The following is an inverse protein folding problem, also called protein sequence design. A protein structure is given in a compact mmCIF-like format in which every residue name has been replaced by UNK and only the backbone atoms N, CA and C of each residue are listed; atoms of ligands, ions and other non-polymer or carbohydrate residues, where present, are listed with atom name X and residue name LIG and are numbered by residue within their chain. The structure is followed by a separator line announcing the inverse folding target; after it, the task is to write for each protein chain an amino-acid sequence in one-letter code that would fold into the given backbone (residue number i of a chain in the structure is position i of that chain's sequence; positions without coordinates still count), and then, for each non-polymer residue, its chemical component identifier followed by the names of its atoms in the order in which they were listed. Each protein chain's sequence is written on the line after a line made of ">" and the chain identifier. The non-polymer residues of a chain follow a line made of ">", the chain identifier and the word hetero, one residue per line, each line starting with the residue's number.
data_IF_370476992404
#
_entry.id   IF_370476992404
#
_cell.length_a   1.000
_cell.length_b   1.000
_cell.length_c   1.000
_cell.angle_alpha   90.00
_cell.angle_beta   90.00
_cell.angle_gamma   90.00
#
_symmetry.space_group_name_H-M   'P 1'
#
loop_
_entity.id
_entity.type
_entity.pdbx_description
1 polymer ?
#
# COMPACT_ATOMS: atom_id res chain seq x y z
N UNK A 1 -23.80 3.85 24.95
CA UNK A 1 -22.66 3.16 26.30
C UNK A 1 -21.64 2.48 25.84
N UNK A 2 -20.92 3.23 24.65
CA UNK A 2 -20.01 2.28 23.85
C UNK A 2 -18.37 3.29 23.63
N UNK A 3 -18.03 4.74 24.85
CA UNK A 3 -17.32 5.67 24.39
C UNK A 3 -16.10 5.80 24.60
N UNK A 4 -16.39 5.26 26.38
CA UNK A 4 -15.42 5.43 27.27
C UNK A 4 -14.16 4.35 27.03
N UNK A 5 -14.19 3.32 27.09
CA UNK A 5 -13.39 1.86 26.82
C UNK A 5 -12.73 1.80 25.42
N UNK A 6 -13.55 2.22 24.38
CA UNK A 6 -13.02 2.26 23.01
C UNK A 6 -11.85 3.33 22.78
N UNK A 7 -12.41 4.59 23.41
CA UNK A 7 -11.31 5.59 23.50
C UNK A 7 -9.81 5.70 24.14
N UNK A 8 -10.10 4.79 25.10
CA UNK A 8 -9.05 4.49 26.66
C UNK A 8 -8.19 3.60 25.67
N UNK A 9 -8.77 2.15 24.97
CA UNK A 9 -7.80 1.13 24.20
C UNK A 9 -7.49 1.60 23.22
N UNK A 10 -8.11 2.74 22.08
CA UNK A 10 -7.57 3.43 21.10
C UNK A 10 -6.44 4.25 21.78
N UNK A 11 -6.78 5.13 22.71
CA UNK A 11 -5.23 5.75 23.58
C UNK A 11 -4.43 4.75 23.74
N UNK A 12 -4.58 4.06 24.38
CA UNK A 12 -3.58 2.90 24.52
C UNK A 12 -2.84 2.15 23.44
N UNK A 13 -3.39 1.92 22.47
CA UNK A 13 -2.61 1.26 21.00
C UNK A 13 -2.17 2.68 20.24
N UNK A 14 -2.68 3.29 19.99
CA UNK A 14 -1.95 4.56 19.57
C UNK A 14 -0.32 5.17 20.40
N UNK A 15 -0.42 5.29 21.79
CA UNK A 15 0.14 5.29 22.40
C UNK A 15 1.46 4.24 22.77
N UNK A 16 1.16 3.09 22.30
CA UNK A 16 2.14 1.84 21.88
C UNK A 16 3.20 2.80 21.19
N UNK A 17 4.21 1.89 21.53
CA UNK A 17 5.94 2.50 20.96
C UNK A 17 6.03 2.08 19.40
N UNK A 18 6.54 2.86 18.93
CA UNK A 18 6.88 3.06 17.33
C UNK A 18 5.66 3.51 16.63
N UNK A 19 4.54 3.97 16.67
CA UNK A 19 3.45 4.43 15.77
C UNK A 19 3.87 5.94 15.09
N UNK A 20 4.43 6.69 15.61
CA UNK A 20 4.65 7.89 15.36
C UNK A 20 5.76 7.73 14.25
N UNK A 21 7.12 6.84 14.74
CA UNK A 21 8.20 6.85 13.54
C UNK A 21 7.55 5.94 12.35
N UNK A 22 6.41 4.64 12.63
CA UNK A 22 6.17 4.14 11.31
C UNK A 22 5.35 4.67 10.47
N UNK A 23 4.53 5.20 11.09
CA UNK A 23 3.31 6.51 10.66
C UNK A 23 4.28 7.10 9.39
N UNK A 24 5.24 8.14 10.06
CA UNK A 24 5.45 9.05 9.45
C UNK A 24 6.80 8.14 7.93
N UNK A 25 6.95 7.01 8.62
CA UNK A 25 7.74 6.22 7.35
C UNK A 25 6.82 5.85 6.31
N UNK A 26 5.45 5.07 6.72
CA UNK A 26 4.35 5.10 6.02
C UNK A 26 3.88 5.97 4.94
N UNK A 27 3.92 7.40 5.88
CA UNK A 27 3.64 8.52 5.22
C UNK A 27 4.89 8.77 4.44
N UNK A 28 5.81 9.05 4.30
CA UNK A 28 6.41 9.34 3.27
C UNK A 28 7.09 8.31 2.16
N UNK A 29 6.94 7.03 2.32
CA UNK A 29 6.85 5.91 1.33
C UNK A 29 5.63 6.13 0.14
N UNK A 30 4.10 6.69 1.11
CA UNK A 30 2.72 6.60 0.33
C UNK A 30 3.23 7.85 -0.86
N UNK A 31 3.56 9.03 0.09
CA UNK A 31 4.14 9.99 -0.57
C UNK A 31 4.91 10.06 -1.94
N UNK A 32 5.91 9.30 -1.88
CA UNK A 32 7.19 8.69 -2.93
C UNK A 32 6.24 7.89 -4.18
N UNK A 33 5.55 7.03 -3.72
CA UNK A 33 4.68 6.37 -4.43
C UNK A 33 3.73 7.29 -5.52
N UNK A 34 3.00 8.04 -4.60
CA UNK A 34 2.32 8.89 -5.07
C UNK A 34 2.99 9.80 -6.40
N UNK A 35 4.36 10.47 -6.18
CA UNK A 35 4.97 11.08 -7.28
C UNK A 35 5.12 10.17 -8.01
N UNK A 36 5.95 9.12 -7.66
CA UNK A 36 6.41 7.73 -8.65
C UNK A 36 5.57 7.25 -9.28
N UNK A 37 4.09 7.52 -9.21
CA UNK A 37 3.14 7.12 -10.06
C UNK A 37 2.54 8.00 -11.00
N UNK A 38 2.68 9.26 -10.34
CA UNK A 38 2.31 10.39 -10.97
C UNK A 38 3.53 11.06 -12.45
N UNK A 39 4.56 11.09 -11.92
CA UNK A 39 5.55 11.31 -13.06
C UNK A 39 5.53 10.43 -14.25
N UNK A 40 5.63 9.31 -13.44
CA UNK A 40 5.15 7.99 -14.82
C UNK A 40 3.83 8.04 -15.55
N UNK A 41 2.62 8.44 -15.25
CA UNK A 41 1.31 9.05 -15.64
C UNK A 41 2.05 9.95 -16.89
N UNK A 42 2.58 11.22 -16.40
CA UNK A 42 2.83 12.05 -17.03
C UNK A 42 3.76 11.74 -17.94
N UNK A 43 4.71 11.22 -18.06
CA UNK A 43 6.09 10.57 -19.12
C UNK A 43 4.89 9.63 -20.02
N UNK A 44 4.97 8.78 -19.15
CA UNK A 44 3.62 8.20 -20.45
C UNK A 44 2.67 8.93 -21.58
N UNK A 45 1.99 9.69 -21.02
CA UNK A 45 1.05 10.49 -21.75
C UNK A 45 1.68 11.30 -22.81
N UNK A 46 3.43 12.06 -22.49
CA UNK A 46 4.16 12.90 -22.87
C UNK A 46 4.48 12.57 -24.06
N UNK A 47 4.84 10.61 -23.90
CA UNK A 47 4.95 10.08 -25.16
C UNK A 47 4.47 9.33 -25.96
N UNK A 48 2.55 9.39 -25.34
CA UNK A 48 1.94 8.97 -26.26
C UNK A 48 1.72 10.02 -27.22
N UNK A 49 1.50 11.71 -26.44
CA UNK A 49 0.93 12.79 -27.53
C UNK A 49 2.21 13.14 -28.18
N UNK A 50 2.99 12.82 -28.08
CA UNK A 50 4.33 13.61 -28.83
C UNK A 50 4.98 12.65 -30.03
N UNK A 51 4.15 11.07 -30.11
CA UNK A 51 4.19 9.57 -31.13
C UNK A 51 3.44 9.79 -31.73
N UNK A 52 1.93 9.85 -31.27
CA UNK A 52 0.72 9.32 -31.96
C UNK A 52 -0.36 11.28 -32.64
N UNK A 53 0.45 11.85 -31.76
CA UNK A 53 -0.20 13.46 -32.04
C UNK A 53 -1.79 13.40 -31.19
N UNK A 54 -1.77 13.97 -30.68
CA UNK A 54 -3.06 14.63 -29.78
C UNK A 54 -3.53 15.39 -28.79
N UNK A 55 -4.54 15.61 -28.43
CA UNK A 55 -4.66 17.34 -27.92
C UNK A 55 -4.33 16.73 -26.13
N UNK A 56 -3.21 17.62 -25.25
CA UNK A 56 -2.32 17.61 -24.48
C UNK A 56 -3.62 17.07 -23.17
N UNK A 57 -4.81 18.10 -23.30
CA UNK A 57 -5.56 18.29 -22.17
C UNK A 57 -6.24 17.13 -21.96
N UNK A 58 -7.31 16.68 -22.85
CA UNK A 58 -7.96 15.17 -22.40
C UNK A 58 -6.92 14.08 -22.18
N UNK A 59 -5.77 14.07 -22.44
CA UNK A 59 -5.07 12.69 -21.83
C UNK A 59 -4.39 13.52 -20.52
N UNK A 60 -4.28 14.59 -20.14
CA UNK A 60 -4.30 15.16 -18.44
C UNK A 60 -5.31 14.70 -17.84
N UNK A 61 -6.19 15.17 -17.99
CA UNK A 61 -7.58 14.13 -17.39
C UNK A 61 -7.57 13.03 -17.16
N UNK A 62 -7.36 12.22 -17.97
CA UNK A 62 -7.61 10.37 -18.47
C UNK A 62 -5.67 10.24 -17.31
N UNK A 63 -5.36 11.02 -17.53
CA UNK A 63 -3.95 10.08 -16.47
C UNK A 63 -4.38 10.89 -15.15
N UNK A 64 -4.43 11.73 -15.08
CA UNK A 64 -5.04 11.63 -13.36
C UNK A 64 -6.27 11.42 -12.41
N UNK A 65 -7.24 10.97 -13.23
CA UNK A 65 -8.30 10.02 -13.22
C UNK A 65 -7.98 8.88 -12.78
N UNK A 66 -6.54 8.33 -13.66
CA UNK A 66 -6.23 6.91 -13.55
C UNK A 66 -5.25 7.20 -12.24
N UNK A 67 -4.43 7.94 -11.90
CA UNK A 67 -3.62 7.80 -11.29
C UNK A 67 -4.30 8.19 -9.91
N UNK A 68 -5.60 8.56 -10.04
CA UNK A 68 -6.25 8.79 -8.50
C UNK A 68 -6.57 7.07 -8.06
N UNK A 69 -7.46 6.06 -9.31
CA UNK A 69 -7.76 4.69 -9.02
C UNK A 69 -6.80 4.06 -8.58
N UNK A 70 -5.60 3.85 -9.27
CA UNK A 70 -4.39 3.18 -8.64
C UNK A 70 -4.20 3.76 -7.35
N UNK A 71 -3.81 5.18 -6.87
CA UNK A 71 -3.47 5.25 -5.86
C UNK A 71 -4.35 4.80 -4.90
N UNK A 72 -6.10 5.08 -5.14
CA UNK A 72 -6.90 4.19 -4.29
C UNK A 72 -6.58 2.32 -4.02
N UNK A 73 -6.95 2.49 -4.96
CA UNK A 73 -6.81 0.40 -5.25
C UNK A 73 -5.08 -0.06 -4.19
N UNK A 74 -3.86 0.39 -4.87
CA UNK A 74 -2.97 0.01 -4.37
C UNK A 74 -1.81 0.70 -3.70
N UNK A 75 -1.95 1.98 -3.86
CA UNK A 75 -0.47 2.82 -2.83
C UNK A 75 -1.43 2.71 -1.53
N UNK A 76 -2.41 3.16 -1.49
CA UNK A 76 -2.44 3.72 -0.22
C UNK A 76 -2.86 2.31 0.97
N UNK A 77 -3.49 0.94 0.42
CA UNK A 77 -3.12 0.14 1.28
C UNK A 77 -2.10 -0.74 1.29
N UNK A 78 -1.01 -0.33 0.23
CA UNK A 78 0.31 -1.11 0.41
C UNK A 78 1.10 -0.06 1.09
N UNK A 79 0.52 0.88 1.60
CA UNK A 79 1.27 2.30 2.68
C UNK A 79 0.67 1.79 4.12
N UNK A 80 -0.71 0.98 4.12
CA UNK A 80 -1.25 0.72 5.15
C UNK A 80 -0.20 -0.59 6.04
N UNK A 81 -0.55 -1.55 4.65
CA UNK A 81 0.30 -2.65 5.30
C UNK A 81 1.56 -2.50 5.51
N UNK A 82 2.39 -1.41 5.51
CA UNK A 82 3.73 -1.65 5.38
C UNK A 82 3.90 -0.41 6.87
N UNK A 83 2.47 0.45 6.99
CA UNK A 83 2.90 0.72 8.22
C UNK A 83 2.44 -0.08 9.62
N UNK A 84 1.36 -1.10 8.96
CA UNK A 84 1.20 -1.96 10.43
C UNK A 84 2.32 -2.66 10.68
N UNK A 85 2.95 -3.06 9.77
CA UNK A 85 4.09 -4.41 10.01
C UNK A 85 5.30 -3.21 10.14
N UNK A 86 5.65 -2.74 10.32
CA UNK A 86 6.54 -1.77 11.16
C UNK A 86 6.34 -1.37 12.04
N UNK A 87 4.76 -1.47 12.66
CA UNK A 87 4.44 -0.82 13.64
C UNK A 87 3.93 -2.34 14.75
N UNK A 88 2.95 -3.53 14.40
CA UNK A 88 3.02 -4.47 14.78
C UNK A 88 4.26 -5.58 15.04
N UNK A 89 4.35 -6.20 13.71
CA UNK A 89 5.15 -6.90 13.33
C UNK A 89 6.53 -6.95 13.52
N UNK A 90 7.21 -6.17 12.99
CA UNK A 90 8.47 -6.10 12.96
C UNK A 90 8.86 -4.44 13.14
N UNK A 91 9.28 -3.83 14.36
CA UNK A 91 9.32 -2.58 14.89
C UNK A 91 10.59 -2.67 14.21
N UNK A 92 11.55 -1.23 13.78
CA UNK A 92 12.34 -0.76 13.79
C UNK A 92 13.18 -0.52 15.27
N UNK A 93 13.83 -0.90 15.34
CA UNK A 93 14.53 -0.39 16.93
C UNK A 93 16.20 -0.15 16.19
N UNK A 94 16.40 0.83 17.51
CA UNK A 94 18.27 1.50 17.26
C UNK A 94 19.60 0.51 17.54
N UNK A 95 18.85 -0.79 18.01
CA UNK A 95 19.99 -1.74 18.45
C UNK A 95 19.99 -2.66 17.31
N UNK A 96 19.31 -2.98 16.37
CA UNK A 96 19.19 -3.94 15.46
C UNK A 96 20.16 -3.69 14.56
N UNK A 97 20.88 -4.68 14.05
CA UNK A 97 22.22 -4.43 12.77
C UNK A 97 21.44 -4.35 11.70
N UNK A 98 21.62 -4.02 10.44
CA UNK A 98 21.56 -3.34 9.38
C UNK A 98 20.86 -4.47 8.64
N UNK A 99 21.24 -5.69 8.73
CA UNK A 99 21.22 -6.09 7.83
C UNK A 99 19.46 -7.42 8.86
N UNK A 100 19.22 -7.15 10.03
CA UNK A 100 18.11 -6.96 10.36
C UNK A 100 16.63 -6.22 9.99
N UNK A 101 17.71 -4.88 9.73
CA UNK A 101 16.68 -3.48 9.48
C UNK A 101 15.88 -4.24 7.85
N UNK A 102 16.87 -4.35 7.29
CA UNK A 102 16.17 -5.09 5.77
C UNK A 102 15.71 -6.29 5.81
N UNK A 103 15.83 -7.11 6.67
CA UNK A 103 14.93 -8.28 6.64
C UNK A 103 12.98 -7.74 7.51
N UNK A 104 13.15 -6.81 8.38
CA UNK A 104 11.90 -6.35 8.55
C UNK A 104 11.41 -5.29 7.85
N UNK A 105 12.42 -4.76 6.80
CA UNK A 105 11.73 -3.92 5.61
C UNK A 105 11.06 -5.14 4.44
N UNK A 106 11.96 -5.71 4.20
CA UNK A 106 11.05 -6.94 3.33
C UNK A 106 10.09 -7.56 3.58
N UNK A 107 9.82 -8.22 4.99
CA UNK A 107 8.93 -8.59 5.33
C UNK A 107 7.35 -7.29 5.19
N UNK A 108 7.81 -5.83 6.23
CA UNK A 108 6.83 -5.16 5.80
C UNK A 108 6.33 -5.06 3.85
N UNK A 109 7.36 -4.80 3.33
CA UNK A 109 7.45 -5.00 1.84
C UNK A 109 6.30 -6.23 1.21
N UNK A 110 6.28 -7.21 1.84
CA UNK A 110 5.74 -8.39 1.50
C UNK A 110 4.47 -8.17 2.03
N UNK A 111 4.13 -7.81 3.64
CA UNK A 111 2.50 -7.68 3.93
C UNK A 111 1.80 -6.15 3.68
N UNK A 112 2.63 -5.56 2.63
CA UNK A 112 2.22 -4.39 1.53
C UNK A 112 1.60 -4.77 0.63
N UNK A 113 2.49 -5.73 0.12
CA UNK A 113 2.07 -5.98 -1.24
C UNK A 113 0.66 -7.36 -0.95
N UNK A 114 0.64 -8.02 -0.06
CA UNK A 114 -0.86 -8.98 0.21
C UNK A 114 -1.36 -7.80 0.57
N UNK A 115 -1.50 -6.96 1.04
CA UNK A 115 -2.77 -6.22 1.71
C UNK A 115 -3.46 -5.66 0.17
N UNK A 116 -2.15 -5.24 -0.52
CA UNK A 116 -3.30 -4.95 -2.06
C UNK A 116 -3.72 -5.70 -3.16
N UNK A 117 -3.46 -7.00 -2.34
CA UNK A 117 -3.81 -8.34 -3.07
C UNK A 117 -5.28 -8.18 -2.87
N UNK A 118 -5.63 -8.33 -1.51
CA UNK A 118 -6.74 -8.20 -0.88
C UNK A 118 -7.54 -7.54 -1.24
N UNK A 119 -7.06 -6.32 -1.33
CA UNK A 119 -7.66 -5.21 -1.73
C UNK A 119 -8.54 -5.16 -3.12
N UNK A 120 -7.44 -5.79 -3.89
CA UNK A 120 -7.63 -5.84 -5.78
C UNK A 120 -8.95 -7.25 -6.00
N UNK A 121 -8.47 -7.87 -4.94
CA UNK A 121 -9.73 -9.24 -4.93
C UNK A 121 -11.08 -8.44 -4.72
N UNK A 122 -10.97 -7.82 -3.78
CA UNK A 122 -12.12 -7.65 -3.10
C UNK A 122 -12.96 -6.47 -4.02
N UNK A 123 -12.20 -5.50 -4.71
CA UNK A 123 -12.47 -4.17 -5.59
C UNK A 123 -13.14 -5.46 -7.37
N UNK A 124 -12.31 -5.80 -7.35
CA UNK A 124 -12.27 -6.70 -8.39
C UNK A 124 -13.67 -7.61 -8.53
N UNK A 125 -14.05 -7.89 -7.52
CA UNK A 125 -15.37 -8.68 -6.55
C UNK A 125 -16.77 -7.83 -7.09
N UNK A 126 -16.33 -6.74 -6.32
CA UNK A 126 -17.74 -6.04 -6.18
C UNK A 126 -17.66 -5.20 -7.99
N UNK A 127 -16.73 -5.31 -8.59
CA UNK A 127 -17.02 -4.37 -9.82
C UNK A 127 -17.79 -5.76 -10.93
N UNK A 128 -16.97 -7.01 -10.41
CA UNK A 128 -17.69 -8.13 -11.40
C UNK A 128 -19.48 -8.45 -10.96
N UNK A 129 -19.45 -8.35 -9.87
CA UNK A 129 -21.20 -8.26 -9.24
C UNK A 129 -21.64 -6.59 -9.70
N UNK A 130 -20.97 -5.58 -9.64
CA UNK A 130 -21.88 -4.62 -9.95
C UNK A 130 -22.19 -4.07 -11.41
N UNK A 131 -21.54 -5.11 -12.52
CA UNK A 131 -21.31 -5.02 -13.73
C UNK A 131 -22.26 -5.90 -14.22
N UNK A 132 -23.25 -6.52 -13.40
CA UNK A 132 -24.50 -7.68 -13.84
C UNK A 132 -25.46 -6.23 -13.83
N UNK A 133 -26.17 -6.35 -15.13
CA UNK A 133 -27.78 -5.48 -15.11
C UNK A 133 -28.84 -6.39 -14.38
N UNK A 134 -28.92 -7.42 -14.13
CA UNK A 134 -29.85 -8.30 -14.04
C UNK A 134 -29.65 -9.62 -13.09
N UNK A 135 -28.86 -9.09 -11.75
CA UNK A 135 -28.58 -9.86 -10.93
C UNK A 135 -30.12 -10.18 -10.12
N UNK A 136 -31.30 -9.44 -10.41
CA UNK A 136 -32.11 -9.92 -9.43
C UNK A 136 -33.51 -10.12 -10.61
N UNK A 137 -33.46 -10.80 -11.92
CA UNK A 137 -34.17 -11.25 -12.52
C UNK A 137 -33.94 -12.32 -13.99
N UNK A 138 -32.42 -11.95 -14.45
CA UNK A 138 -32.43 -12.69 -15.67
C UNK A 138 -31.73 -14.10 -15.54
N UNK A 139 -31.41 -15.16 -16.54
CA UNK A 139 -30.79 -16.61 -16.56
C UNK A 139 -29.09 -15.31 -17.02
N UNK A 140 -28.88 -15.67 -15.57
CA UNK A 140 -26.89 -15.06 -15.09
C UNK A 140 -26.19 -15.97 -16.44
N UNK A 141 -25.10 -15.56 -16.94
CA UNK A 141 -24.10 -16.78 -17.77
C UNK A 141 -22.95 -15.91 -16.71
N UNK A 142 -23.03 -17.41 -15.74
CA UNK A 142 -22.16 -17.03 -14.16
C UNK A 142 -20.55 -17.25 -14.71
N UNK A 143 -20.43 -17.91 -15.93
CA UNK A 143 -19.50 -18.08 -17.01
C UNK A 143 -18.82 -17.10 -17.14
N UNK A 144 -18.92 -16.10 -17.87
CA UNK A 144 -18.46 -14.50 -18.21
C UNK A 144 -18.33 -13.97 -16.85
N UNK A 145 -19.22 -13.91 -15.75
CA UNK A 145 -18.70 -13.15 -14.44
C UNK A 145 -17.28 -13.53 -13.78
N UNK A 146 -17.38 -15.23 -14.12
CA UNK A 146 -15.64 -15.51 -13.36
C UNK A 146 -14.63 -15.66 -14.03
N UNK A 147 -14.77 -15.13 -15.31
CA UNK A 147 -13.80 -15.11 -16.42
C UNK A 147 -13.66 -13.75 -16.61
N UNK A 148 -14.33 -12.31 -16.04
CA UNK A 148 -14.24 -11.04 -15.70
C UNK A 148 -13.50 -11.14 -14.06
N UNK A 149 -14.03 -11.62 -13.49
CA UNK A 149 -13.34 -11.73 -12.37
C UNK A 149 -12.13 -12.22 -12.04
N UNK A 150 -11.73 -13.64 -12.99
CA UNK A 150 -10.53 -14.00 -13.31
C UNK A 150 -9.24 -13.38 -13.84
N UNK A 151 -9.74 -12.79 -14.49
CA UNK A 151 -8.71 -12.03 -15.65
C UNK A 151 -8.36 -10.79 -14.82
N UNK A 152 -9.51 -10.01 -14.24
CA UNK A 152 -9.13 -8.89 -13.60
C UNK A 152 -7.96 -9.07 -12.24
N UNK A 153 -8.83 -9.79 -11.34
CA UNK A 153 -7.84 -10.85 -10.68
C UNK A 153 -6.60 -11.30 -11.06
N UNK A 154 -6.59 -11.64 -11.67
CA UNK A 154 -5.13 -11.94 -12.62
C UNK A 154 -4.26 -10.78 -12.68
N UNK A 155 -4.66 -9.95 -13.45
CA UNK A 155 -4.06 -8.60 -13.68
C UNK A 155 -3.56 -8.13 -12.43
N UNK A 156 -4.67 -8.30 -11.67
CA UNK A 156 -4.30 -6.98 -10.38
C UNK A 156 -3.14 -7.61 -9.24
N UNK A 157 -2.99 -9.16 -9.63
CA UNK A 157 -2.30 -9.75 -8.90
C UNK A 157 -0.77 -9.65 -9.36
N UNK A 158 -0.45 -9.82 -10.61
CA UNK A 158 0.45 -9.47 -11.33
C UNK A 158 1.11 -8.16 -11.26
N UNK A 159 0.06 -7.29 -11.23
CA UNK A 159 0.35 -5.96 -10.85
C UNK A 159 0.82 -5.65 -9.67
N UNK A 160 0.72 -6.22 -8.62
CA UNK A 160 0.56 -5.74 -6.83
C UNK A 160 2.36 -6.50 -7.21
N UNK A 161 2.48 -7.66 -7.53
CA UNK A 161 3.54 -8.46 -7.79
C UNK A 161 5.13 -7.38 -8.28
N UNK A 162 4.63 -7.16 -9.69
CA UNK A 162 5.50 -5.87 -9.90
C UNK A 162 5.84 -5.11 -9.27
N UNK A 163 4.40 -4.34 -8.21
CA UNK A 163 4.78 -3.12 -7.66
C UNK A 163 5.74 -3.47 -6.08
N UNK A 164 5.48 -4.66 -5.97
CA UNK A 164 6.36 -5.00 -4.70
C UNK A 164 7.58 -4.68 -4.85
N UNK A 165 8.14 -5.52 -6.47
CA UNK A 165 9.57 -5.48 -6.76
C UNK A 165 9.91 -3.95 -6.89
N UNK A 166 9.18 -3.02 -7.43
CA UNK A 166 9.42 -1.52 -7.17
C UNK A 166 9.60 -0.85 -6.25
N UNK A 167 8.82 -1.27 -5.60
CA UNK A 167 8.61 -0.68 -4.49
C UNK A 167 9.84 -0.63 -3.12
N UNK A 168 9.89 -2.30 -3.33
CA UNK A 168 11.32 -2.55 -2.48
C UNK A 168 12.53 -1.96 -2.07
N UNK A 169 13.16 -0.88 -2.92
CA UNK A 169 14.27 -0.29 -3.04
C UNK A 169 13.42 0.88 -1.53
N UNK A 170 12.23 1.43 -2.22
CA UNK A 170 11.69 2.61 -1.44
C UNK A 170 11.37 2.28 -0.20
N UNK A 171 10.75 1.32 0.47
CA UNK A 171 10.93 0.62 1.38
C UNK A 171 12.32 -0.12 2.03
N UNK A 172 12.87 0.02 1.76
CA UNK A 172 14.11 -0.55 2.30
C UNK A 172 15.05 0.83 2.50
N UNK A 173 15.08 2.08 1.44
CA UNK A 173 15.59 3.07 2.21
C UNK A 173 14.47 4.03 3.17
N UNK A 174 13.33 3.73 3.25
CA UNK A 174 12.44 4.16 4.13
C UNK A 174 12.83 3.77 5.64
N UNK A 175 13.21 2.39 6.16
CA UNK A 175 13.38 1.78 6.90
C UNK A 175 14.94 1.97 7.58
N UNK A 176 15.67 2.47 6.67
CA UNK A 176 17.35 2.25 6.73
C UNK A 176 17.67 4.07 6.95
N UNK A 177 16.47 5.15 6.71
CA UNK A 177 16.88 6.23 7.06
C UNK A 177 15.93 6.34 8.27
N UNK A 178 14.81 5.39 8.73
CA UNK A 178 13.82 5.54 10.63
C UNK A 178 14.90 4.77 11.08
N UNK A 179 16.14 3.82 11.01
CA UNK A 179 16.72 3.26 11.77
C UNK A 179 18.55 4.47 12.02
N UNK A 180 18.47 4.80 10.92
CA UNK A 180 19.92 6.21 11.55
C UNK A 180 19.30 7.32 11.94
N UNK A 181 17.53 7.44 12.16
CA UNK A 181 17.40 8.60 13.00
C UNK A 181 16.85 8.32 14.45
N UNK A 182 16.56 6.83 14.82
CA UNK A 182 16.19 6.74 15.81
C UNK A 182 17.53 6.56 17.04
N UNK A 183 18.89 6.41 16.88
CA UNK A 183 19.78 6.32 17.95
C UNK A 183 20.17 7.87 17.97
N UNK A 184 19.64 8.61 17.10
CA UNK A 184 20.03 10.21 17.26
C UNK A 184 18.70 10.66 17.82
N UNK A 185 17.42 10.40 18.02
CA UNK A 185 16.65 10.91 19.37
C UNK A 185 16.24 10.09 19.90
N UNK A 186 17.07 9.18 20.82
CA UNK A 186 16.70 8.42 22.09
C UNK A 186 15.64 8.63 23.00
N UNK A 187 14.97 8.04 22.49
CA UNK A 187 13.98 7.55 23.59
C UNK A 187 13.99 6.58 25.33
N UNK A 188 13.32 7.28 25.97
CA UNK A 188 13.77 6.64 27.45
C UNK A 188 13.34 5.01 27.74
N UNK A 189 12.62 4.54 26.49
CA UNK A 189 11.72 3.72 26.46
C UNK A 189 11.78 1.93 25.30
N UNK A 190 11.82 1.07 25.92
CA UNK A 190 12.41 -0.36 25.69
C UNK A 190 11.35 -0.56 23.93
N UNK A 191 12.01 -0.63 23.17
CA UNK A 191 11.43 -1.47 22.39
C UNK A 191 11.32 -3.08 21.92
N UNK A 192 9.83 -3.29 22.07
CA UNK A 192 9.96 -5.12 21.84
C UNK A 192 8.39 -4.98 20.76
N UNK A 193 8.87 -6.14 19.83
CA UNK A 193 7.96 -6.43 18.70
C UNK A 193 7.64 -7.68 19.40
N UNK A 194 5.95 -8.00 18.12
CA UNK A 194 5.24 -9.37 18.66
C UNK A 194 6.15 -10.66 18.56
N UNK A 195 7.40 -10.31 17.57
CA UNK A 195 8.39 -11.15 17.28
C UNK A 195 9.39 -11.51 18.45
N UNK A 196 9.65 -10.11 19.18
CA UNK A 196 10.54 -10.48 19.98
C UNK A 196 10.17 -11.10 21.58
N UNK A 197 8.89 -11.19 21.62
CA UNK A 197 8.27 -12.05 22.57
C UNK A 197 8.06 -13.64 22.96
N UNK A 198 8.54 -13.82 21.46
CA UNK A 198 8.81 -16.15 21.36
C UNK A 198 10.33 -16.15 21.59
#
# INVERSE_FOLDING_TARGET
>A
MTDKSTRARVAATVGRRGFVPALVTAAAIFGAVLVQGFLTGVIASAYTVGTLGGDWSRYADSAWSAQLAVSLTGSLPFAIGVFLSLWQIAPVDAQLRLGHVLSRAALATLVGALTVIVVVVLVSFVAAVAGIPDLFGGREDLTGLFDRFGQNTARGVLGAAQNMINQLAVVMLGAVLLWGWLPRHPREHDVRGALDEV
#
